data_IF_816595783823
#
_entry.id   IF_816595783823
#
_cell.length_a   1.000
_cell.length_b   1.000
_cell.length_c   1.000
_cell.angle_alpha   90.00
_cell.angle_beta   90.00
_cell.angle_gamma   90.00
#
_symmetry.space_group_name_H-M   'P 1'
#
loop_
_entity.id
_entity.type
_entity.pdbx_description
1 polymer ?
#
# COMPACT_ATOMS: atom_id res chain seq x y z
N UNK A 1 -5.61 14.22 -14.00
CA UNK A 1 -5.90 12.76 -13.81
C UNK A 1 -7.10 12.73 -12.54
N UNK A 2 -8.05 11.56 -11.89
CA UNK A 2 -8.36 11.57 -11.05
C UNK A 2 -8.62 10.02 -10.16
N UNK A 3 -8.58 9.63 -8.77
CA UNK A 3 -8.85 8.39 -8.55
C UNK A 3 -10.48 8.19 -7.90
N UNK A 4 -11.00 7.40 -8.85
CA UNK A 4 -12.15 7.01 -8.68
C UNK A 4 -11.88 5.46 -7.86
N UNK A 5 -12.62 5.47 -6.48
CA UNK A 5 -12.84 4.67 -5.67
C UNK A 5 -14.35 3.74 -5.88
N UNK A 6 -13.88 2.47 -6.09
CA UNK A 6 -14.90 1.11 -5.43
C UNK A 6 -15.59 1.02 -4.77
N UNK A 7 -16.33 1.33 -3.42
CA UNK A 7 -16.54 0.48 -2.59
C UNK A 7 -16.97 -0.62 -2.98
N UNK A 8 -17.02 -1.52 -1.95
CA UNK A 8 -18.08 -3.08 -1.40
C UNK A 8 -17.53 -3.77 -0.43
N UNK A 9 -19.05 -4.01 0.12
CA UNK A 9 -19.38 -4.39 1.39
C UNK A 9 -18.70 -6.37 0.85
N UNK A 10 -18.34 -7.27 1.98
CA UNK A 10 -18.24 -8.40 2.14
C UNK A 10 -19.55 -8.82 1.91
N UNK A 11 -19.77 -10.32 0.97
CA UNK A 11 -20.78 -10.52 0.83
C UNK A 11 -21.66 -11.13 1.99
N UNK A 12 -20.83 -11.42 2.82
CA UNK A 12 -21.50 -11.90 4.53
C UNK A 12 -21.63 -11.03 4.73
N UNK A 13 -21.94 -9.76 5.54
CA UNK A 13 -21.71 -8.57 6.39
C UNK A 13 -21.48 -8.43 7.70
N UNK A 14 -22.77 -9.53 7.92
CA UNK A 14 -23.42 -10.04 9.34
C UNK A 14 -22.56 -11.08 10.16
N UNK A 15 -20.96 -11.08 9.26
CA UNK A 15 -20.01 -12.47 9.41
C UNK A 15 -18.52 -11.85 10.03
N UNK A 16 -18.43 -10.72 8.86
CA UNK A 16 -17.22 -10.20 8.26
C UNK A 16 -17.59 -8.69 8.73
N UNK A 17 -16.54 -7.80 9.51
CA UNK A 17 -16.88 -6.37 9.29
C UNK A 17 -15.68 -5.85 8.67
N UNK A 18 -15.70 -6.21 7.26
CA UNK A 18 -14.88 -6.04 6.46
C UNK A 18 -15.51 -4.84 4.62
N UNK A 19 -14.42 -3.83 4.31
CA UNK A 19 -15.05 -3.30 3.16
C UNK A 19 -13.97 -3.15 2.73
N UNK A 20 -14.35 -3.41 1.06
CA UNK A 20 -13.17 -3.77 -0.14
C UNK A 20 -12.77 -1.66 -0.67
N UNK A 21 -11.71 -1.13 -0.70
CA UNK A 21 -11.45 0.20 -1.41
C UNK A 21 -10.97 -0.40 -2.87
N UNK A 22 -11.16 -0.41 -3.90
CA UNK A 22 -10.04 -0.53 -5.54
C UNK A 22 -10.29 0.83 -6.10
N UNK A 23 -8.93 1.34 -5.80
CA UNK A 23 -8.67 2.35 -6.64
C UNK A 23 -8.54 2.23 -8.17
N UNK A 24 -8.97 3.08 -8.74
CA UNK A 24 -8.77 2.94 -10.54
C UNK A 24 -8.23 4.99 -10.96
N UNK A 25 -7.63 4.81 -11.65
CA UNK A 25 -7.02 6.02 -12.23
C UNK A 25 -7.80 6.60 -13.31
N UNK A 26 -8.24 7.53 -13.37
CA UNK A 26 -9.38 7.79 -14.75
C UNK A 26 -8.75 9.24 -14.98
N UNK A 27 -8.89 9.38 -16.32
CA UNK A 27 -8.30 10.12 -17.25
C UNK A 27 -10.10 10.68 -17.62
N UNK A 28 -10.04 12.00 -17.47
CA UNK A 28 -11.17 12.93 -18.04
C UNK A 28 -10.35 13.81 -19.79
N UNK A 29 -10.85 13.75 -20.49
CA UNK A 29 -10.80 14.23 -21.99
C UNK A 29 -11.70 14.35 -22.54
N UNK A 30 -11.86 15.30 -23.32
CA UNK A 30 -13.14 15.67 -24.36
C UNK A 30 -12.66 15.31 -26.10
N UNK A 31 -13.63 14.50 -26.53
CA UNK A 31 -13.39 13.78 -27.91
C UNK A 31 -13.74 14.97 -29.07
N UNK A 32 -13.16 14.82 -30.03
CA UNK A 32 -13.50 15.52 -31.47
C UNK A 32 -14.43 16.63 -31.39
N UNK A 33 -15.74 16.32 -30.76
CA UNK A 33 -16.56 16.72 -31.08
C UNK A 33 -16.91 17.68 -29.43
N UNK A 34 -15.62 17.92 -29.35
CA UNK A 34 -16.19 18.56 -27.84
C UNK A 34 -16.56 18.02 -26.68
N UNK A 35 -17.07 16.68 -26.67
CA UNK A 35 -17.81 15.84 -25.79
C UNK A 35 -17.18 15.63 -24.70
N UNK A 36 -17.44 15.75 -23.25
CA UNK A 36 -16.30 15.20 -21.88
C UNK A 36 -16.68 13.90 -21.93
N UNK A 37 -15.30 13.29 -22.40
CA UNK A 37 -15.08 11.59 -21.99
C UNK A 37 -14.56 11.44 -20.86
N UNK A 38 -14.25 10.11 -19.87
CA UNK A 38 -13.59 9.91 -19.38
C UNK A 38 -13.04 8.34 -19.50
N UNK A 39 -12.00 7.49 -19.34
CA UNK A 39 -11.37 6.25 -19.66
C UNK A 39 -10.38 5.91 -18.10
N UNK A 40 -10.62 4.83 -17.74
CA UNK A 40 -9.75 3.98 -17.41
C UNK A 40 -8.48 4.07 -17.50
N UNK A 41 -7.51 3.91 -16.84
CA UNK A 41 -5.73 4.18 -17.59
C UNK A 41 -5.09 3.05 -16.92
N UNK A 42 -5.44 2.68 -15.49
CA UNK A 42 -5.19 1.55 -14.72
C UNK A 42 -6.27 1.16 -13.48
N UNK A 43 -5.65 -0.20 -12.85
CA UNK A 43 -6.47 -0.41 -11.88
C UNK A 43 -4.87 -0.18 -11.06
N UNK A 44 -5.12 0.96 -9.68
CA UNK A 44 -4.14 1.04 -8.73
C UNK A 44 -4.03 -0.06 -7.51
N UNK A 45 -4.62 -0.75 -7.71
CA UNK A 45 -4.94 -2.10 -6.72
C UNK A 45 -6.28 -1.84 -5.45
N UNK A 46 -6.39 -2.74 -4.37
CA UNK A 46 -7.08 -2.81 -3.74
C UNK A 46 -6.79 -2.65 -2.11
N UNK A 47 -7.43 -1.94 -1.12
CA UNK A 47 -7.11 -2.35 0.34
C UNK A 47 -8.47 -1.92 1.13
N UNK A 48 -8.24 -2.73 2.36
CA UNK A 48 -9.37 -3.78 3.21
C UNK A 48 -9.54 -2.58 4.35
N UNK A 49 -11.02 -2.43 5.17
CA UNK A 49 -11.26 -1.38 5.75
C UNK A 49 -11.59 -2.28 6.60
N UNK A 50 -11.17 -2.21 8.17
CA UNK A 50 -11.61 -3.35 9.14
C UNK A 50 -12.37 -2.40 10.11
N UNK A 51 -13.30 -2.52 11.00
CA UNK A 51 -13.78 -1.67 11.63
C UNK A 51 -13.35 0.14 11.79
N UNK A 52 -13.88 0.29 10.44
CA UNK A 52 -14.07 1.71 10.43
C UNK A 52 -12.27 2.25 9.96
N UNK A 53 -11.44 1.42 10.15
CA UNK A 53 -9.76 1.54 9.80
C UNK A 53 -8.59 0.48 8.86
N UNK A 54 -7.98 1.09 8.10
CA UNK A 54 -7.72 0.57 7.02
C UNK A 54 -5.63 -0.41 8.04
N UNK A 55 -6.08 -1.36 7.92
CA UNK A 55 -4.82 -2.06 8.50
C UNK A 55 -3.55 -0.88 8.36
N UNK A 56 -2.56 -1.12 9.39
CA UNK A 56 -1.54 -0.08 9.45
C UNK A 56 -0.40 -0.52 7.85
N UNK A 57 0.27 -1.63 8.34
CA UNK A 57 1.11 -2.13 6.90
C UNK A 57 0.37 -2.40 5.89
N UNK A 58 -1.24 -2.59 5.61
CA UNK A 58 -1.75 -2.85 4.15
C UNK A 58 -1.71 -1.40 3.27
N UNK A 59 -1.40 -0.14 4.77
CA UNK A 59 -1.70 0.95 3.84
C UNK A 59 -0.49 1.21 2.98
N UNK A 60 0.83 1.10 3.59
CA UNK A 60 1.75 1.15 2.91
C UNK A 60 2.00 0.05 1.69
N UNK A 61 1.80 -1.45 2.12
CA UNK A 61 1.78 -2.25 0.94
C UNK A 61 0.96 -2.00 -0.04
N UNK A 62 -0.36 -1.03 -0.03
CA UNK A 62 -0.82 -0.53 -0.81
C UNK A 62 -0.29 0.32 -1.66
N UNK A 63 0.35 1.30 -1.13
CA UNK A 63 0.51 2.60 -1.60
C UNK A 63 1.76 2.17 -2.52
N UNK A 64 2.80 1.33 -2.28
CA UNK A 64 4.13 0.46 -2.64
C UNK A 64 3.57 0.29 -3.90
N UNK A 65 2.31 -0.92 -4.07
CA UNK A 65 1.62 -1.64 -5.14
C UNK A 65 1.24 -0.67 -6.28
N UNK A 66 0.38 0.54 -5.74
CA UNK A 66 0.15 1.42 -6.69
C UNK A 66 0.97 2.36 -7.24
N UNK A 67 2.27 2.45 -6.96
CA UNK A 67 3.42 3.41 -7.41
C UNK A 67 4.09 2.17 -8.48
N UNK A 68 4.30 0.95 -8.08
CA UNK A 68 5.06 -0.12 -9.07
C UNK A 68 3.89 0.05 -10.37
N UNK A 69 2.66 -0.37 -9.87
CA UNK A 69 1.61 0.06 -11.68
C UNK A 69 1.85 1.26 -11.92
N UNK A 70 1.94 2.04 -11.22
CA UNK A 70 2.08 3.71 -12.23
C UNK A 70 3.11 3.97 -12.84
N UNK A 71 4.85 3.11 -12.17
CA UNK A 71 5.52 3.19 -12.95
C UNK A 71 5.63 2.47 -14.56
N UNK A 72 4.87 1.32 -14.15
CA UNK A 72 4.94 0.09 -15.23
C UNK A 72 3.68 0.35 -16.36
N UNK A 73 2.87 1.55 -16.31
CA UNK A 73 1.71 1.98 -17.02
C UNK A 73 1.92 3.12 -17.90
N UNK A 74 2.47 3.00 -19.02
CA UNK A 74 2.79 4.20 -20.02
C UNK A 74 1.87 5.32 -20.09
N UNK A 75 0.91 5.16 -20.12
CA UNK A 75 -0.05 5.92 -20.33
C UNK A 75 -0.26 7.38 -19.51
N UNK A 76 0.65 7.01 -17.87
CA UNK A 76 0.68 7.76 -17.06
C UNK A 76 2.23 8.30 -17.39
N UNK A 77 2.33 9.73 -17.27
CA UNK A 77 3.00 10.61 -17.81
C UNK A 77 3.86 10.92 -16.32
N UNK A 78 5.16 10.85 -16.05
CA UNK A 78 6.48 10.73 -15.05
C UNK A 78 6.16 11.56 -14.11
N UNK A 79 5.91 13.02 -14.38
CA UNK A 79 5.85 14.33 -13.71
C UNK A 79 4.18 14.11 -12.66
N UNK A 80 3.25 13.39 -13.60
CA UNK A 80 2.43 13.37 -12.91
C UNK A 80 1.78 12.21 -12.01
N UNK A 81 2.65 10.96 -11.74
CA UNK A 81 3.13 10.10 -10.85
C UNK A 81 2.80 10.60 -9.27
N UNK A 82 3.65 11.17 -8.71
CA UNK A 82 4.04 12.00 -7.86
C UNK A 82 2.38 12.61 -7.24
N UNK A 83 1.92 13.18 -8.15
CA UNK A 83 0.44 13.52 -7.83
C UNK A 83 -0.21 12.58 -7.50
N UNK A 84 -0.06 11.59 -8.29
CA UNK A 84 -1.50 10.44 -8.42
C UNK A 84 -1.05 10.15 -6.69
N UNK A 85 0.11 9.72 -6.57
CA UNK A 85 0.17 9.20 -5.22
C UNK A 85 -0.48 10.04 -4.20
N UNK A 86 0.08 11.41 -4.27
CA UNK A 86 -0.92 11.83 -3.11
C UNK A 86 -2.49 11.75 -3.00
N UNK A 87 -2.94 11.68 -4.20
CA UNK A 87 -4.19 11.82 -3.98
C UNK A 87 -4.59 10.02 -3.50
N UNK A 88 -3.78 9.43 -3.89
CA UNK A 88 -4.32 8.16 -2.46
C UNK A 88 -4.10 8.23 -1.19
N UNK A 89 -3.11 9.24 -1.01
CA UNK A 89 -2.51 9.53 0.36
C UNK A 89 -3.73 9.88 1.30
N UNK A 90 -4.63 11.01 0.08
CA UNK A 90 -6.02 12.10 0.83
C UNK A 90 -6.92 10.75 1.26
N UNK A 91 -7.00 9.24 1.04
CA UNK A 91 -7.92 8.34 1.22
C UNK A 91 -6.86 7.52 2.25
N UNK A 92 -5.98 7.15 2.02
CA UNK A 92 -4.87 6.41 2.80
C UNK A 92 -3.66 7.04 2.97
N UNK A 93 -4.03 7.42 4.11
CA UNK A 93 -2.88 7.98 5.31
C UNK A 93 -2.09 7.70 5.30
N UNK A 94 -0.66 8.32 5.47
CA UNK A 94 0.02 7.85 5.72
C UNK A 94 0.47 7.41 7.50
N UNK A 95 0.94 6.11 7.89
CA UNK A 95 1.72 5.78 8.71
C UNK A 95 2.10 6.74 9.83
N UNK A 96 1.56 6.71 11.43
CA UNK A 96 2.22 7.66 11.86
C UNK A 96 3.71 6.84 12.77
N UNK A 97 4.04 7.82 13.21
CA UNK A 97 5.17 7.06 13.82
C UNK A 97 5.40 5.76 14.86
N UNK A 98 3.45 6.49 16.09
CA UNK A 98 3.54 5.41 16.57
C UNK A 98 2.90 3.63 15.86
N UNK A 99 2.40 3.64 14.54
CA UNK A 99 1.79 2.90 13.81
C UNK A 99 3.24 2.43 13.04
N UNK A 100 3.73 2.46 12.62
CA UNK A 100 5.08 2.34 11.78
C UNK A 100 5.86 1.01 13.32
N UNK A 101 5.77 1.97 14.12
CA UNK A 101 6.51 1.59 16.08
C UNK A 101 5.72 -0.13 16.06
N UNK A 102 4.32 0.01 15.70
CA UNK A 102 3.66 -1.16 15.78
C UNK A 102 3.31 -1.92 14.96
N UNK A 103 3.87 -1.84 13.67
CA UNK A 103 3.88 -2.71 12.26
C UNK A 103 5.12 -3.32 12.66
N UNK A 104 6.34 -2.98 12.92
CA UNK A 104 7.55 -3.12 12.78
C UNK A 104 7.56 -4.07 14.09
N UNK A 105 7.14 -4.26 15.26
CA UNK A 105 6.68 -5.29 16.56
C UNK A 105 6.51 -6.24 16.18
N UNK A 106 4.99 -5.74 15.29
CA UNK A 106 4.28 -7.07 15.05
C UNK A 106 5.43 -8.38 13.84
N UNK A 107 5.87 -7.53 12.70
CA UNK A 107 6.74 -7.99 11.79
C UNK A 107 7.77 -8.92 12.70
N UNK A 108 8.15 -8.27 13.28
CA UNK A 108 9.79 -8.69 14.64
C UNK A 108 9.00 -9.74 15.23
N UNK A 109 7.90 -9.58 16.04
CA UNK A 109 7.06 -11.07 16.67
C UNK A 109 7.21 -11.95 15.51
N UNK A 110 6.61 -12.12 14.41
CA UNK A 110 5.87 -13.06 13.32
C UNK A 110 7.27 -13.90 13.21
N UNK A 111 8.25 -12.98 12.83
CA UNK A 111 9.83 -13.75 12.26
C UNK A 111 10.43 -14.47 13.60
N UNK A 112 10.06 -14.23 14.95
CA UNK A 112 10.63 -14.49 16.00
C UNK A 112 9.58 -16.01 15.99
N UNK A 113 8.41 -15.91 15.89
CA UNK A 113 7.87 -16.91 16.04
C UNK A 113 7.85 -18.08 15.00
N UNK A 114 8.12 -18.09 13.81
CA UNK A 114 8.90 -18.63 12.76
C UNK A 114 10.20 -19.33 12.63
N UNK A 115 10.93 -18.72 13.54
CA UNK A 115 12.18 -19.07 13.25
C UNK A 115 12.57 -20.12 14.17
N UNK A 116 11.73 -19.90 15.44
CA UNK A 116 11.67 -20.76 17.01
C UNK A 116 11.06 -22.24 16.25
N UNK A 117 10.16 -21.96 15.13
CA UNK A 117 9.30 -23.34 14.90
C UNK A 117 9.97 -23.99 13.97
N UNK A 118 10.73 -23.05 13.07
CA UNK A 118 11.37 -24.04 11.36
C UNK A 118 13.34 -24.02 11.40
N UNK A 119 13.97 -23.18 12.67
CA UNK A 119 14.90 -23.39 12.07
C UNK A 119 16.36 -23.18 13.53
N UNK A 120 15.84 -23.96 14.52
CA UNK A 120 16.07 -23.71 15.52
C UNK A 120 16.39 -22.66 16.57
N UNK A 121 15.60 -21.61 16.42
CA UNK A 121 15.84 -20.62 17.27
C UNK A 121 16.85 -19.04 16.41
N UNK A 122 16.02 -17.56 16.19
CA UNK A 122 16.89 -17.13 16.26
C UNK A 122 17.57 -16.68 17.08
N UNK A 123 19.07 -16.57 17.38
CA UNK A 123 19.62 -15.90 18.26
C UNK A 123 19.59 -14.18 18.31
N UNK A 124 20.22 -13.50 19.15
CA UNK A 124 19.90 -12.51 19.25
C UNK A 124 21.22 -10.84 18.51
N UNK A 125 22.08 -11.80 18.07
CA UNK A 125 23.14 -11.82 17.68
C UNK A 125 22.54 -11.78 15.90
N UNK A 126 22.16 -12.72 15.14
CA UNK A 126 21.71 -13.15 13.80
C UNK A 126 20.34 -11.94 14.23
N UNK A 127 19.26 -11.91 14.53
CA UNK A 127 18.55 -10.38 14.97
C UNK A 127 19.04 -9.09 14.97
N UNK A 128 20.23 -8.51 15.59
CA UNK A 128 20.79 -7.54 15.26
C UNK A 128 21.80 -7.44 13.95
N UNK A 129 22.23 -8.08 13.60
CA UNK A 129 22.71 -8.01 12.15
C UNK A 129 22.07 -8.05 10.87
N UNK A 130 20.82 -8.55 11.40
CA UNK A 130 19.66 -8.69 10.25
C UNK A 130 19.22 -6.59 9.62
N UNK A 131 18.97 -6.33 11.52
CA UNK A 131 18.18 -5.18 11.52
C UNK A 131 19.61 -4.02 11.17
N UNK A 132 20.79 -4.32 10.98
CA UNK A 132 22.21 -3.55 10.90
C UNK A 132 22.36 -3.20 9.46
N UNK A 133 21.94 -4.40 8.60
CA UNK A 133 21.96 -4.53 7.71
C UNK A 133 20.86 -4.11 6.39
N UNK A 134 19.78 -3.70 7.56
CA UNK A 134 18.74 -2.69 6.89
C UNK A 134 19.07 -1.54 6.81
N UNK A 135 20.36 -1.10 7.41
CA UNK A 135 20.70 0.80 7.11
C UNK A 135 21.18 0.80 5.96
N UNK A 136 20.75 1.34 5.41
CA UNK A 136 21.40 1.45 3.79
C UNK A 136 22.49 2.61 4.03
N UNK A 137 22.62 3.78 5.07
CA UNK A 137 23.40 4.42 5.40
C UNK A 137 25.00 4.12 5.68
N UNK A 138 24.98 2.36 5.99
CA UNK A 138 26.20 1.91 6.54
C UNK A 138 26.99 1.02 5.01
N UNK A 139 27.57 1.71 4.05
CA UNK A 139 28.30 1.19 3.28
C UNK A 139 29.61 1.26 4.35
N UNK A 140 30.57 0.31 3.35
CA UNK A 140 31.75 -0.13 4.00
C UNK A 140 32.67 1.17 4.46
N UNK A 141 33.44 1.38 5.67
CA UNK A 141 34.28 2.47 5.58
C UNK A 141 35.84 2.24 4.49
#
# INVERSE_FOLDING_TARGET
>A
MYIRWVVRKHKNAATANVTFHDAYLVESYRDGDNTPRQRTLCYLGNIRQIDEQFPTIERELFLLRAERILISTPQVPADERAQVLELLREKVPALSEAEVAEAFRNNIRWYYRWWREHSGGLTREKLLSLIESADERIGPL
#
